data_IF_987428102366
#
_entry.id   IF_987428102366
#
_cell.length_a   1.000
_cell.length_b   1.000
_cell.length_c   1.000
_cell.angle_alpha   90.00
_cell.angle_beta   90.00
_cell.angle_gamma   90.00
#
_symmetry.space_group_name_H-M   'P 1'
#
loop_
_entity.id
_entity.type
_entity.pdbx_description
1 polymer ?
#
# COMPACT_ATOMS: atom_id res chain seq x y z
N UNK A 1 39.93 6.16 -22.36
CA UNK A 1 40.14 5.92 -21.16
C UNK A 1 38.37 5.69 -20.91
N UNK A 2 38.13 4.47 -20.55
CA UNK A 2 36.35 4.06 -20.23
C UNK A 2 36.58 4.21 -18.56
N UNK A 3 35.59 5.24 -17.82
CA UNK A 3 35.83 5.14 -16.54
C UNK A 3 34.29 4.52 -15.97
N UNK A 4 34.66 3.40 -15.71
CA UNK A 4 33.68 2.99 -14.51
C UNK A 4 32.90 3.43 -13.72
N UNK A 5 31.35 3.05 -13.32
CA UNK A 5 30.38 3.46 -12.49
C UNK A 5 29.33 2.03 -12.82
N UNK A 6 29.66 1.25 -12.64
CA UNK A 6 28.76 0.79 -11.31
C UNK A 6 27.71 0.84 -11.22
N UNK A 7 26.58 -0.45 -11.68
CA UNK A 7 25.94 -0.83 -10.83
C UNK A 7 25.31 -0.30 -9.43
N UNK A 8 24.60 0.60 -9.79
CA UNK A 8 23.29 0.66 -8.62
C UNK A 8 21.86 0.39 -8.71
N UNK A 9 21.71 -1.04 -8.53
CA UNK A 9 20.65 -1.77 -8.54
C UNK A 9 20.31 -1.35 -6.71
N UNK A 10 19.63 -0.48 -6.61
CA UNK A 10 18.72 0.37 -5.39
C UNK A 10 17.89 -1.11 -5.35
N UNK A 11 18.06 -2.40 -4.42
CA UNK A 11 17.74 -3.79 -4.05
C UNK A 11 16.47 -3.05 -3.00
N UNK A 12 15.45 -2.42 -3.42
CA UNK A 12 14.44 -2.80 -3.04
C UNK A 12 14.47 -3.43 -2.08
N UNK A 13 14.92 -3.32 -0.73
CA UNK A 13 14.27 -4.28 0.29
C UNK A 13 13.10 -4.81 0.66
N UNK A 14 13.11 -6.45 -0.62
CA UNK A 14 11.51 -7.06 -0.98
C UNK A 14 11.40 -7.42 0.64
N UNK A 15 9.74 -7.59 1.04
CA UNK A 15 9.51 -7.98 2.49
C UNK A 15 9.46 -9.56 2.77
N UNK A 16 10.22 -10.24 1.75
CA UNK A 16 10.39 -11.70 1.63
C UNK A 16 10.48 -12.48 3.02
N UNK A 17 10.99 -11.91 4.17
CA UNK A 17 11.22 -12.14 5.36
C UNK A 17 10.29 -12.39 6.13
N UNK A 18 9.46 -13.00 6.16
CA UNK A 18 8.03 -13.27 6.97
C UNK A 18 8.44 -12.91 8.48
N UNK A 19 9.43 -12.75 9.36
CA UNK A 19 9.38 -12.44 10.62
C UNK A 19 10.53 -10.68 10.71
N UNK A 20 10.30 -10.19 9.75
CA UNK A 20 10.68 -8.73 9.94
C UNK A 20 9.56 -8.02 10.26
N UNK A 21 10.17 -6.72 10.23
CA UNK A 21 8.95 -5.63 11.06
C UNK A 21 8.06 -5.24 9.58
N UNK A 22 8.68 -5.52 8.40
CA UNK A 22 7.50 -4.65 7.39
C UNK A 22 6.47 -5.73 7.80
N UNK A 23 6.67 -7.06 7.65
CA UNK A 23 5.69 -8.37 7.50
C UNK A 23 4.80 -7.95 9.06
N UNK A 24 5.59 -7.75 9.86
CA UNK A 24 4.37 -7.79 11.22
C UNK A 24 3.57 -6.46 10.92
N UNK A 25 4.11 -5.11 10.73
CA UNK A 25 3.40 -3.87 10.24
C UNK A 25 2.16 -5.02 9.02
N UNK A 26 2.51 -5.54 8.23
CA UNK A 26 1.45 -5.84 7.38
C UNK A 26 0.52 -6.62 7.89
N UNK A 27 0.67 -7.91 8.71
CA UNK A 27 -0.11 -8.17 9.20
C UNK A 27 -0.97 -7.20 10.68
N UNK A 28 -0.34 -5.96 11.20
CA UNK A 28 -1.35 -5.11 11.75
C UNK A 28 -2.30 -4.38 10.87
N UNK A 29 -1.50 -3.84 9.53
CA UNK A 29 -2.44 -3.41 8.79
C UNK A 29 -3.58 -4.00 8.35
N UNK A 30 -3.40 -5.52 7.81
CA UNK A 30 -4.36 -6.32 7.97
C UNK A 30 -5.38 -6.65 8.60
N UNK A 31 -4.85 -6.52 9.88
CA UNK A 31 -6.61 -6.89 11.16
C UNK A 31 -7.36 -5.32 11.18
N UNK A 32 -6.26 -3.92 10.75
CA UNK A 32 -7.29 -2.67 10.77
C UNK A 32 -8.54 -2.68 9.06
N UNK A 33 -7.75 -3.31 8.17
CA UNK A 33 -8.67 -3.55 7.61
C UNK A 33 -9.99 -4.26 6.96
N UNK A 34 -10.14 -4.65 8.33
CA UNK A 34 -11.51 -5.34 8.91
C UNK A 34 -12.48 -4.15 9.38
N UNK A 35 -13.20 -3.24 8.32
CA UNK A 35 -13.53 -2.76 8.39
C UNK A 35 -15.61 -2.59 8.93
N UNK A 36 -16.18 -1.42 9.22
CA UNK A 36 -17.64 -1.32 8.83
C UNK A 36 -18.69 -2.29 7.49
N UNK A 37 -17.62 -1.17 6.84
CA UNK A 37 -18.82 -1.73 5.26
C UNK A 37 -17.99 -2.72 4.37
N UNK A 38 -18.84 -3.40 3.87
CA UNK A 38 -18.45 -4.77 3.66
C UNK A 38 -17.52 -4.71 2.02
N UNK A 39 -18.12 -3.39 1.16
CA UNK A 39 -17.61 -3.17 -0.32
C UNK A 39 -15.87 -3.23 0.36
N UNK A 40 -15.75 -2.00 1.42
CA UNK A 40 -14.39 -1.58 1.40
C UNK A 40 -13.44 -3.24 2.17
N UNK A 41 -14.75 -3.98 3.03
CA UNK A 41 -13.80 -5.50 3.28
C UNK A 41 -13.32 -6.34 2.36
N UNK A 42 -14.14 -6.42 1.14
CA UNK A 42 -13.87 -7.04 -0.01
C UNK A 42 -12.62 -6.61 -0.76
N UNK A 43 -12.91 -5.58 -1.03
CA UNK A 43 -11.36 -5.08 -1.69
C UNK A 43 -10.46 -4.80 -1.25
N UNK A 44 -10.24 -4.48 0.13
CA UNK A 44 -8.93 -4.87 0.94
C UNK A 44 -8.83 -6.31 1.23
N UNK A 45 -9.58 -7.16 1.58
CA UNK A 45 -9.14 -8.40 1.17
C UNK A 45 -8.60 -8.66 0.14
N UNK A 46 -9.23 -8.62 -0.73
CA UNK A 46 -8.58 -9.16 -2.32
C UNK A 46 -7.21 -8.22 -2.50
N UNK A 47 -7.25 -7.07 -2.37
CA UNK A 47 -5.33 -6.50 -2.15
C UNK A 47 -4.82 -6.75 -1.38
N UNK A 48 -4.84 -7.32 -0.20
CA UNK A 48 -4.15 -7.84 0.40
C UNK A 48 -3.64 -9.14 0.02
N UNK A 49 -4.13 -9.88 -0.50
CA UNK A 49 -4.11 -11.19 -0.73
C UNK A 49 -3.37 -11.64 -2.04
N UNK A 50 -3.07 -10.26 -3.32
CA UNK A 50 -2.73 -10.18 -4.23
C UNK A 50 -1.44 -9.89 -4.01
N UNK A 51 -1.37 -8.61 -2.95
CA UNK A 51 -0.01 -7.59 -3.41
C UNK A 51 0.43 -7.50 -2.06
N UNK A 52 0.04 -8.11 -0.80
CA UNK A 52 0.78 -7.85 0.62
C UNK A 52 1.80 -8.04 0.31
N UNK A 53 2.61 -9.13 -0.53
CA UNK A 53 3.78 -10.28 -0.46
C UNK A 53 4.42 -9.16 -1.74
N UNK A 54 4.24 -7.95 -2.00
CA UNK A 54 5.03 -7.33 -3.37
C UNK A 54 4.94 -6.01 -2.88
N UNK A 55 4.29 -5.69 -1.63
CA UNK A 55 4.44 -4.18 -1.14
C UNK A 55 5.97 -3.35 -0.80
N UNK A 56 6.62 -2.38 -1.16
CA UNK A 56 7.74 -1.71 -0.65
C UNK A 56 7.59 -1.23 0.64
N UNK A 57 8.70 -0.99 1.49
CA UNK A 57 8.37 -0.08 2.97
C UNK A 57 8.05 0.87 2.65
N UNK A 58 7.94 1.84 1.84
CA UNK A 58 6.92 2.96 1.78
C UNK A 58 5.99 3.11 1.21
N UNK A 59 5.36 2.14 0.63
CA UNK A 59 3.86 1.82 0.59
C UNK A 59 3.36 1.41 2.01
N UNK A 60 4.00 0.62 2.46
CA UNK A 60 3.27 -0.04 3.81
C UNK A 60 3.14 1.38 4.51
N UNK A 61 4.01 2.19 4.49
CA UNK A 61 3.44 3.39 5.47
C UNK A 61 2.40 4.15 4.76
N UNK A 62 2.86 4.42 3.25
CA UNK A 62 0.70 5.03 2.46
C UNK A 62 -0.56 4.21 2.86
N UNK A 63 -0.02 2.74 3.54
CA UNK A 63 -1.31 2.16 3.24
C UNK A 63 -1.59 2.17 4.50
N UNK A 64 -0.79 2.79 5.43
CA UNK A 64 -1.10 2.64 7.39
C UNK A 64 -2.24 3.96 6.88
N UNK A 65 -0.91 5.21 6.43
CA UNK A 65 -2.52 6.33 6.57
C UNK A 65 -3.86 6.30 5.72
N UNK A 66 -3.69 5.14 4.63
CA UNK A 66 -5.28 5.17 3.81
C UNK A 66 -5.51 4.31 4.83
N UNK A 67 -5.76 3.55 5.32
CA UNK A 67 -6.40 2.73 6.69
C UNK A 67 -6.51 3.46 8.22
N UNK A 68 -6.26 4.77 7.86
CA UNK A 68 -6.85 5.51 9.04
C UNK A 68 -8.13 6.69 8.57
N UNK A 69 -8.60 6.79 7.53
CA UNK A 69 -9.45 7.09 6.92
C UNK A 69 -10.59 6.83 6.83
N UNK A 70 -11.54 7.52 7.20
CA UNK A 70 -12.82 6.76 7.56
C UNK A 70 -13.80 6.05 5.91
N UNK A 71 -14.27 5.24 6.26
CA UNK A 71 -15.09 4.40 5.27
C UNK A 71 -15.46 4.73 4.24
N UNK A 72 -16.12 6.03 4.10
CA UNK A 72 -16.31 6.69 3.30
C UNK A 72 -15.52 7.30 2.19
N UNK A 73 -14.36 8.04 2.89
CA UNK A 73 -13.17 8.59 2.27
C UNK A 73 -12.38 7.75 1.33
N UNK A 74 -12.24 6.40 1.77
CA UNK A 74 -11.04 5.63 2.02
C UNK A 74 -11.98 5.23 0.25
N UNK A 75 -13.67 4.81 0.53
CA UNK A 75 -14.06 3.86 -1.14
C UNK A 75 -14.13 5.55 -1.75
N UNK A 76 -14.72 6.30 -2.02
CA UNK A 76 -14.41 7.59 -2.84
C UNK A 76 -12.89 7.86 -3.26
N UNK A 77 -12.39 7.80 -2.65
CA UNK A 77 -10.72 7.62 -3.46
C UNK A 77 -10.59 6.48 -3.87
N UNK A 78 -11.01 5.43 -3.20
CA UNK A 78 -10.89 3.89 -4.20
C UNK A 78 -11.61 4.05 -6.03
N UNK A 79 -12.92 4.41 -5.89
CA UNK A 79 -13.54 4.89 -6.94
C UNK A 79 -13.63 5.67 -7.85
N UNK A 80 -12.57 6.74 -6.85
CA UNK A 80 -12.25 7.98 -7.37
C UNK A 80 -13.00 9.44 -7.85
N UNK A 81 -14.07 9.32 -7.26
CA UNK A 81 -14.63 10.11 -6.99
C UNK A 81 -14.19 11.34 -6.36
N UNK A 82 -13.15 10.99 -4.76
CA UNK A 82 -12.32 12.26 -4.85
C UNK A 82 -10.38 11.88 -5.18
N UNK A 83 -9.81 12.94 -5.21
CA UNK A 83 -8.36 12.64 -4.90
C UNK A 83 -7.71 12.40 -3.90
N UNK A 84 -6.65 12.19 -3.83
CA UNK A 84 -5.70 12.13 -2.41
C UNK A 84 -5.23 13.55 -2.19
N UNK A 85 -5.17 14.42 -1.26
CA UNK A 85 -4.70 15.53 -0.75
C UNK A 85 -3.66 15.81 -0.12
N UNK A 86 -3.16 16.98 0.34
CA UNK A 86 -2.13 16.82 1.22
C UNK A 86 -1.00 16.02 1.83
N UNK A 87 -1.34 15.58 3.00
CA UNK A 87 -0.05 14.46 3.04
C UNK A 87 -0.80 12.90 2.20
N UNK A 88 -2.10 12.99 1.89
CA UNK A 88 -1.95 11.82 0.80
C UNK A 88 -1.51 11.99 -0.41
N UNK A 89 -1.49 13.29 -1.06
CA UNK A 89 -0.78 13.33 -2.30
C UNK A 89 0.34 13.32 -2.52
N UNK A 90 1.02 12.00 -2.33
CA UNK A 90 2.20 11.36 -2.66
C UNK A 90 2.46 9.76 -3.48
N UNK A 91 3.05 9.77 -4.41
CA UNK A 91 3.60 8.89 -5.64
C UNK A 91 3.04 7.42 -4.67
N UNK A 92 3.35 7.16 -3.64
CA UNK A 92 3.11 5.87 -3.06
C UNK A 92 1.40 5.32 -2.70
N UNK A 93 0.77 6.49 -2.25
CA UNK A 93 -0.58 6.37 -1.92
C UNK A 93 -1.26 6.37 -3.80
N UNK A 94 -0.78 7.31 -4.51
CA UNK A 94 -1.73 7.13 -6.12
C UNK A 94 -0.95 5.73 -6.42
N UNK A 95 0.36 5.13 -6.30
CA UNK A 95 0.43 3.62 -6.58
C UNK A 95 -0.67 2.37 -6.03
N UNK A 96 -0.83 2.80 -4.88
CA UNK A 96 -2.04 1.63 -4.01
C UNK A 96 -3.13 2.15 -4.38
N UNK A 97 -3.91 3.20 -4.70
CA UNK A 97 -4.84 3.99 -5.35
C UNK A 97 -5.34 3.01 -6.62
N UNK A 98 -4.31 2.96 -7.68
CA UNK A 98 -4.44 1.56 -8.78
C UNK A 98 -4.21 0.56 -8.14
N UNK A 99 -3.70 0.13 -7.71
CA UNK A 99 -3.56 -1.43 -7.12
C UNK A 99 -4.82 -1.82 -6.50
N UNK A 100 -5.52 -0.57 -6.16
CA UNK A 100 -6.54 -1.38 -5.06
C UNK A 100 -7.90 -0.85 -6.35
N UNK A 101 -7.96 -0.41 -7.33
CA UNK A 101 -8.85 -0.45 -8.30
C UNK A 101 -8.97 -1.50 -9.10
N UNK A 102 -7.80 -2.02 -9.33
CA UNK A 102 -7.21 -3.27 -10.13
C UNK A 102 -7.10 -4.57 -9.30
N UNK A 103 -7.43 -4.57 -8.48
CA UNK A 103 -7.42 -6.10 -7.68
C UNK A 103 -8.62 -6.51 -7.82
#
# INVERSE_FOLDING_TARGET
>A
MPTSLETSHDRIPTVADPDSAASAELRRLRWRARRGMLENDLLLTRFFDRYAATLALPAIGALACLLELPDGHLLDLVLGQEQPQGVLDCAPVHELLALLRAA
#
